data_IF_666576924776
#
_entry.id   IF_666576924776
#
_cell.length_a   1.000
_cell.length_b   1.000
_cell.length_c   1.000
_cell.angle_alpha   90.00
_cell.angle_beta   90.00
_cell.angle_gamma   90.00
#
_symmetry.space_group_name_H-M   'P 1'
#
loop_
_entity.id
_entity.type
_entity.pdbx_description
1 polymer ?
#
# COMPACT_ATOMS: atom_id res chain seq x y z
N UNK A 1 13.16 3.39 -17.99
CA UNK A 1 14.49 2.96 -17.15
C UNK A 1 14.78 1.76 -17.69
N UNK A 2 15.05 2.03 -19.58
CA UNK A 2 15.50 0.67 -19.57
C UNK A 2 16.84 0.26 -19.65
N UNK A 3 17.72 1.19 -19.70
CA UNK A 3 19.12 0.45 -19.26
C UNK A 3 19.64 -0.29 -17.99
N UNK A 4 18.79 0.45 -16.81
CA UNK A 4 18.86 0.51 -15.39
C UNK A 4 18.15 -1.15 -15.27
N UNK A 5 16.97 -1.78 -16.25
CA UNK A 5 16.61 -2.92 -15.76
C UNK A 5 17.25 -3.82 -16.68
N UNK A 6 18.05 -3.66 -17.79
CA UNK A 6 18.98 -4.57 -18.85
C UNK A 6 20.47 -5.01 -17.75
N UNK A 7 21.08 -3.97 -16.77
CA UNK A 7 22.31 -4.13 -15.96
C UNK A 7 22.30 -3.88 -14.67
N UNK A 8 21.06 -4.51 -14.33
CA UNK A 8 20.83 -4.76 -12.87
C UNK A 8 19.62 -5.96 -12.43
N UNK A 9 20.22 -6.88 -11.74
CA UNK A 9 19.31 -8.38 -11.29
C UNK A 9 18.86 -8.00 -10.34
N UNK A 10 18.47 -6.84 -9.33
CA UNK A 10 17.79 -6.43 -8.66
C UNK A 10 17.21 -5.40 -8.67
N UNK A 11 15.84 -4.56 -7.93
CA UNK A 11 15.14 -3.71 -7.69
C UNK A 11 14.40 -3.72 -6.48
N UNK A 12 14.70 -2.58 -5.79
CA UNK A 12 13.41 -2.24 -4.66
C UNK A 12 12.74 -1.10 -4.81
N UNK A 13 11.73 -0.63 -3.87
CA UNK A 13 11.46 0.29 -3.86
C UNK A 13 9.83 0.06 -2.89
N UNK A 14 10.02 1.55 -1.85
CA UNK A 14 8.97 1.93 -1.04
C UNK A 14 7.94 2.50 -1.16
N UNK A 15 6.56 2.54 -0.49
CA UNK A 15 5.18 3.20 -0.67
C UNK A 15 5.08 3.46 0.38
N UNK A 16 4.58 4.37 1.16
CA UNK A 16 3.70 4.33 2.62
C UNK A 16 3.00 5.34 2.61
N UNK A 17 1.42 4.66 2.81
CA UNK A 17 0.44 5.66 2.69
C UNK A 17 0.03 6.29 4.32
N UNK A 18 0.28 7.58 3.85
CA UNK A 18 -0.25 8.21 5.85
C UNK A 18 -2.04 8.38 5.81
N UNK A 19 -2.57 7.74 6.40
CA UNK A 19 -3.81 8.02 6.37
C UNK A 19 -4.26 9.01 7.98
N UNK A 20 -5.29 9.64 8.03
CA UNK A 20 -5.91 10.27 9.00
C UNK A 20 -7.53 9.81 8.72
N UNK A 21 -8.02 8.61 9.94
CA UNK A 21 -9.26 8.30 10.21
C UNK A 21 -10.33 9.51 10.90
N UNK A 22 -11.29 9.78 10.62
CA UNK A 22 -12.35 10.85 11.35
C UNK A 22 -13.03 9.92 12.14
N UNK A 23 -12.91 10.08 13.57
CA UNK A 23 -13.67 9.96 14.50
C UNK A 23 -15.19 9.88 14.30
N UNK A 24 -15.78 8.53 14.10
CA UNK A 24 -16.84 8.37 14.19
C UNK A 24 -17.39 9.26 15.58
N UNK A 25 -18.57 10.44 15.36
CA UNK A 25 -19.06 11.29 16.46
C UNK A 25 -20.26 10.29 16.85
N UNK A 26 -19.73 9.45 17.66
CA UNK A 26 -20.68 8.52 18.23
C UNK A 26 -20.32 7.80 19.77
N UNK A 27 -21.24 7.88 21.04
CA UNK A 27 -21.22 7.21 22.47
C UNK A 27 -20.61 6.72 22.09
N UNK A 28 -20.02 5.46 22.55
CA UNK A 28 -19.21 4.55 23.37
C UNK A 28 -19.64 3.34 23.77
N UNK A 29 -21.26 3.52 23.26
CA UNK A 29 -22.29 2.06 23.79
C UNK A 29 -22.43 1.06 22.09
N UNK A 30 -21.87 1.24 21.22
CA UNK A 30 -22.75 0.88 19.79
C UNK A 30 -21.14 -0.12 18.87
N UNK A 31 -19.95 0.10 19.17
CA UNK A 31 -19.21 -1.28 18.48
C UNK A 31 -18.64 -2.40 19.26
N UNK A 32 -19.78 -3.14 19.62
CA UNK A 32 -19.30 -4.81 19.62
C UNK A 32 -19.57 -5.69 18.57
N UNK A 33 -18.11 -5.66 18.05
CA UNK A 33 -18.00 -6.57 17.55
C UNK A 33 -18.46 -6.90 15.97
N UNK A 34 -18.70 -6.34 14.82
CA UNK A 34 -18.85 -5.94 13.67
C UNK A 34 -17.90 -6.11 13.02
N UNK A 35 -17.39 -7.43 12.50
CA UNK A 35 -16.44 -7.72 11.51
C UNK A 35 -15.85 -7.26 10.39
N UNK A 36 -15.86 -5.71 10.17
CA UNK A 36 -15.35 -5.18 9.00
C UNK A 36 -13.79 -5.01 8.51
N UNK A 37 -13.46 -6.56 8.73
CA UNK A 37 -12.40 -6.48 7.67
C UNK A 37 -12.55 -6.23 6.09
N UNK A 38 -12.85 -4.70 6.35
CA UNK A 38 -12.94 -4.15 4.82
C UNK A 38 -11.43 -4.13 4.57
N UNK A 39 -10.19 -4.65 4.38
CA UNK A 39 -9.31 -4.47 4.21
C UNK A 39 -9.68 -4.15 2.85
N UNK A 40 -9.35 -2.63 2.62
CA UNK A 40 -8.94 -2.17 1.39
C UNK A 40 -7.47 -2.59 0.53
N UNK A 41 -8.26 -3.45 -0.38
CA UNK A 41 -7.51 -4.27 -1.07
C UNK A 41 -6.40 -2.97 -2.48
N UNK A 42 -5.21 -2.67 -2.19
CA UNK A 42 -4.45 -2.47 -2.55
C UNK A 42 -3.81 -3.14 -3.53
N UNK A 43 -3.75 -2.16 -5.52
CA UNK A 43 -2.67 -3.27 -6.08
C UNK A 43 -1.82 -2.58 -6.79
N UNK A 44 -0.41 -2.88 -6.62
CA UNK A 44 0.56 -1.58 -7.25
C UNK A 44 0.64 -2.12 -8.54
N UNK A 45 0.67 -1.41 -9.92
CA UNK A 45 1.27 -1.89 -11.06
C UNK A 45 2.90 -2.02 -11.46
N UNK A 46 3.69 -2.51 -11.39
CA UNK A 46 4.96 -2.27 -12.10
C UNK A 46 4.92 -1.81 -13.10
N UNK A 47 6.12 -1.84 -13.46
CA UNK A 47 6.70 -1.05 -14.88
C UNK A 47 6.80 -1.93 -15.76
N UNK A 48 6.61 -3.54 -15.56
CA UNK A 48 6.59 -4.29 -16.84
C UNK A 48 4.76 -4.89 -16.84
N UNK A 49 4.02 -3.93 -16.24
CA UNK A 49 2.72 -4.54 -16.05
C UNK A 49 2.36 -4.96 -15.36
N UNK A 50 3.06 -5.98 -14.92
CA UNK A 50 2.68 -7.14 -13.51
C UNK A 50 1.89 -6.73 -12.39
N UNK A 51 0.83 -6.61 -11.64
CA UNK A 51 0.31 -6.48 -10.40
C UNK A 51 0.77 -7.28 -9.06
N UNK A 52 1.19 -6.24 -8.12
CA UNK A 52 1.91 -6.68 -6.79
C UNK A 52 0.35 -6.30 -5.92
N UNK A 53 0.17 -7.96 -5.38
CA UNK A 53 -1.25 -7.82 -4.93
C UNK A 53 -0.90 -8.91 -3.62
N UNK A 54 -1.71 -8.81 -2.41
CA UNK A 54 -2.26 -9.48 -0.95
C UNK A 54 -2.54 -10.46 -1.84
N UNK A 55 -1.98 -11.87 -1.09
CA UNK A 55 -2.05 -13.51 -1.60
C UNK A 55 -1.88 -13.81 -3.29
N UNK A 56 -1.08 -13.03 -3.99
CA UNK A 56 -0.27 -13.59 -4.90
C UNK A 56 0.91 -13.76 -5.08
N UNK A 57 1.28 -14.54 -5.92
CA UNK A 57 2.68 -14.66 -6.29
C UNK A 57 4.04 -13.05 -6.03
N UNK A 58 3.30 -11.86 -6.12
CA UNK A 58 3.82 -10.79 -5.91
C UNK A 58 3.35 -10.05 -4.90
N UNK A 59 3.33 -10.73 -3.81
CA UNK A 59 2.62 -9.58 -2.95
C UNK A 59 3.67 -8.91 -2.14
N UNK A 60 3.60 -7.84 -1.92
CA UNK A 60 4.37 -6.54 -1.30
C UNK A 60 5.28 -6.93 0.39
N UNK A 61 5.91 -6.60 0.68
CA UNK A 61 6.44 -7.19 1.64
C UNK A 61 5.75 -6.14 2.66
N UNK A 62 4.63 -5.92 3.88
CA UNK A 62 4.22 -4.95 4.49
C UNK A 62 4.96 -4.48 5.98
N UNK A 63 5.60 -3.48 5.79
CA UNK A 63 6.66 -3.11 7.04
C UNK A 63 5.61 -2.91 7.75
N UNK A 64 4.83 -2.06 8.02
CA UNK A 64 3.92 -1.35 8.58
C UNK A 64 2.33 -1.46 8.02
N UNK A 65 1.96 -1.80 8.87
CA UNK A 65 -0.12 -1.50 8.26
C UNK A 65 -0.56 -1.10 9.58
N UNK A 66 -1.28 0.33 9.81
CA UNK A 66 -1.70 0.80 10.85
C UNK A 66 -3.02 1.79 10.52
N UNK A 67 -2.86 1.70 8.83
CA UNK A 67 -3.85 2.99 8.45
C UNK A 67 -5.74 2.31 8.98
N UNK A 68 -5.72 1.22 9.71
CA UNK A 68 -7.10 0.33 10.55
C UNK A 68 -7.29 0.66 11.49
N UNK A 69 -6.43 1.78 12.31
CA UNK A 69 -6.33 2.19 12.85
C UNK A 69 -7.61 3.61 12.99
N UNK A 70 -8.64 3.83 13.88
CA UNK A 70 -9.93 4.73 13.97
C UNK A 70 -9.99 5.49 15.08
N UNK A 71 -8.78 6.40 15.39
CA UNK A 71 -8.61 6.83 16.63
C UNK A 71 -8.55 8.48 16.40
N UNK A 72 -8.79 8.61 15.17
CA UNK A 72 -8.56 10.15 14.40
C UNK A 72 -7.36 10.96 14.86
N UNK A 73 -6.28 9.87 14.43
CA UNK A 73 -4.84 10.72 14.83
C UNK A 73 -4.21 9.74 13.35
N UNK A 74 -3.34 10.27 12.94
CA UNK A 74 -1.99 9.86 11.13
C UNK A 74 -1.69 8.82 11.99
N UNK A 75 -1.78 7.44 11.40
CA UNK A 75 -1.09 6.59 11.11
C UNK A 75 -0.51 5.87 9.52
N UNK A 76 0.53 5.35 9.83
CA UNK A 76 1.18 4.91 8.40
C UNK A 76 0.82 2.96 7.94
N UNK A 77 0.88 3.19 6.62
CA UNK A 77 1.12 1.42 6.51
C UNK A 77 1.95 1.70 5.25
N UNK A 78 3.45 0.90 5.07
CA UNK A 78 4.37 0.78 4.65
C UNK A 78 4.49 -0.34 3.52
N UNK A 79 4.73 -0.35 2.98
CA UNK A 79 4.80 -1.63 1.77
C UNK A 79 6.07 -1.64 1.23
N UNK A 80 6.99 -2.14 1.10
CA UNK A 80 7.87 -2.85 0.04
C UNK A 80 8.00 -3.92 -0.52
N UNK A 81 8.32 -3.08 -2.26
CA UNK A 81 8.55 -3.81 -3.73
C UNK A 81 9.90 -4.25 -3.28
N UNK A 82 10.51 -5.65 -3.14
CA UNK A 82 11.77 -6.21 -3.75
C UNK A 82 11.87 -7.38 -4.45
N UNK A 83 12.76 -7.33 -5.99
CA UNK A 83 12.55 -8.32 -6.57
C UNK A 83 13.49 -8.27 -7.09
N UNK A 84 14.06 -9.83 -8.08
CA UNK A 84 15.16 -10.30 -8.98
C UNK A 84 14.54 -9.94 -10.39
N UNK A 85 13.44 -9.90 -10.55
CA UNK A 85 13.34 -9.37 -11.67
C UNK A 85 13.28 -7.31 -11.95
N UNK A 86 14.13 -7.28 -12.31
CA UNK A 86 14.21 -5.50 -11.83
C UNK A 86 13.16 -4.55 -12.58
N UNK A 87 12.76 -5.55 -14.03
CA UNK A 87 11.75 -4.75 -14.89
C UNK A 87 10.49 -4.69 -14.46
N UNK A 88 10.24 -5.10 -13.38
CA UNK A 88 9.04 -5.12 -12.40
C UNK A 88 8.75 -3.95 -11.55
N UNK A 89 9.58 -3.13 -11.05
CA UNK A 89 9.95 -2.31 -10.78
C UNK A 89 10.64 -0.88 -11.86
N UNK A 90 10.00 0.40 -11.78
CA UNK A 90 9.07 1.19 -10.37
C UNK A 90 7.73 0.82 -10.57
N UNK A 91 7.14 0.62 -9.34
CA UNK A 91 5.60 0.90 -9.74
C UNK A 91 4.86 2.16 -10.20
N UNK A 92 4.33 2.11 -10.80
CA UNK A 92 3.86 3.23 -11.92
C UNK A 92 2.20 3.63 -11.63
N UNK A 93 1.72 2.76 -11.32
CA UNK A 93 0.26 3.20 -10.54
C UNK A 93 0.04 2.46 -9.67
N UNK A 94 -1.04 2.74 -8.77
CA UNK A 94 -1.88 2.10 -7.48
C UNK A 94 -3.53 2.27 -7.42
N UNK A 95 -3.68 1.36 -7.30
CA UNK A 95 -5.29 1.13 -7.76
C UNK A 95 -5.97 0.72 -6.32
N UNK A 96 -6.58 1.37 -6.09
CA UNK A 96 -7.20 1.39 -4.62
C UNK A 96 -9.03 0.60 -5.14
N UNK A 97 -9.41 -0.16 -4.35
CA UNK A 97 -11.37 -0.70 -4.31
C UNK A 97 -11.48 0.03 -3.46
N UNK A 98 -12.60 1.09 -3.35
CA UNK A 98 -12.77 1.63 -1.89
C UNK A 98 -14.36 0.37 -1.84
N UNK A 99 -14.07 0.12 -0.70
CA UNK A 99 -14.90 -0.05 0.42
C UNK A 99 -15.47 0.47 1.63
N UNK A 100 -16.50 0.48 1.70
CA UNK A 100 -17.81 1.68 1.45
C UNK A 100 -17.16 3.07 2.49
N UNK A 101 -16.68 2.83 3.22
CA UNK A 101 -16.51 4.31 4.02
C UNK A 101 -14.63 4.50 4.21
N UNK A 102 -14.24 5.27 2.93
CA UNK A 102 -13.30 5.96 2.96
C UNK A 102 -13.27 7.17 3.26
N UNK A 103 -14.16 7.27 4.06
CA UNK A 103 -14.30 8.99 4.83
C UNK A 103 -12.99 9.73 5.09
N UNK A 104 -11.78 9.40 5.43
CA UNK A 104 -10.37 9.69 5.76
C UNK A 104 -9.46 10.51 4.85
N UNK A 105 -8.81 11.33 5.43
CA UNK A 105 -7.83 11.95 4.92
C UNK A 105 -6.50 10.86 4.29
N UNK A 106 -5.89 10.93 3.15
CA UNK A 106 -4.70 10.22 2.62
C UNK A 106 -3.93 10.81 1.95
N UNK A 107 -2.76 10.43 2.34
CA UNK A 107 -1.19 11.53 1.49
C UNK A 107 -0.58 10.09 1.08
N UNK A 108 0.00 9.57 -0.06
CA UNK A 108 0.70 8.90 -0.40
C UNK A 108 2.22 9.49 -0.87
N UNK A 109 3.61 8.60 0.21
CA UNK A 109 4.55 8.99 -0.31
C UNK A 109 5.27 8.09 -1.28
N UNK A 110 5.65 8.38 -2.09
CA UNK A 110 6.13 7.34 -3.09
C UNK A 110 7.81 7.47 -2.98
N UNK A 111 8.62 6.35 -2.03
CA UNK A 111 10.07 6.09 -2.41
C UNK A 111 10.69 5.90 -3.56
N UNK A 112 12.05 6.03 -3.49
CA UNK A 112 12.92 6.09 -4.58
C UNK A 112 12.89 4.84 -5.23
N UNK A 113 12.80 4.27 -6.50
CA UNK A 113 13.53 2.77 -6.49
C UNK A 113 15.26 3.06 -6.75
N UNK A 114 15.73 1.95 -6.27
CA UNK A 114 16.57 1.63 -6.25
C UNK A 114 17.09 0.08 -6.89
N UNK A 115 18.22 0.45 -7.93
CA UNK A 115 18.50 -1.08 -8.78
C UNK A 115 19.95 -1.18 -8.06
N UNK A 116 20.07 -2.84 -8.22
CA UNK A 116 21.28 -3.28 -8.00
C UNK A 116 21.93 -4.40 -9.03
#
# INVERSE_FOLDING_TARGET
MKFLHLLSNEANQSITFHCLSYQPYGTADSFSSSGHKENTRLRFRGWNKQMFEKDTLLEPHVLQDECKIQDGSWHQSSFLFHTQESSQLPIVDIQEFPTSELNGQRHIEIGPVCFL
#
